data_IF_809212385216
#
_entry.id   IF_809212385216
#
_cell.length_a   1.000
_cell.length_b   1.000
_cell.length_c   1.000
_cell.angle_alpha   90.00
_cell.angle_beta   90.00
_cell.angle_gamma   90.00
#
_symmetry.space_group_name_H-M   'P 1'
#
loop_
_entity.id
_entity.type
_entity.pdbx_description
1 polymer ?
#
# COMPACT_ATOMS: atom_id res chain seq x y z
N UNK A 1 -9.32 -4.68 -19.10
CA UNK A 1 -8.55 -4.56 -18.84
C UNK A 1 -7.87 -2.89 -17.82
N UNK A 2 -7.28 -2.99 -16.92
CA UNK A 2 -7.41 -2.00 -16.54
C UNK A 2 -5.97 -1.43 -15.99
N UNK A 3 -5.75 -0.13 -17.22
CA UNK A 3 -4.44 0.59 -17.25
C UNK A 3 -4.14 1.71 -15.91
N UNK A 4 -3.14 2.50 -16.09
CA UNK A 4 -2.77 3.22 -16.14
C UNK A 4 -4.32 4.38 -15.45
N UNK A 5 -4.42 4.48 -17.01
CA UNK A 5 -5.98 5.34 -16.86
C UNK A 5 -7.25 5.26 -15.90
N UNK A 6 -7.59 3.58 -15.44
CA UNK A 6 -8.56 3.43 -14.75
C UNK A 6 -8.51 4.32 -13.66
N UNK A 7 -9.74 4.46 -13.24
CA UNK A 7 -10.84 4.94 -12.22
C UNK A 7 -10.42 4.12 -10.75
N UNK A 8 -10.50 4.54 -9.50
CA UNK A 8 -10.86 4.04 -8.66
C UNK A 8 -11.94 2.58 -8.59
N UNK A 9 -13.14 3.36 -9.13
CA UNK A 9 -13.87 2.48 -9.25
C UNK A 9 -13.70 1.16 -10.28
N UNK A 10 -13.32 1.69 -11.30
CA UNK A 10 -12.83 0.50 -12.20
C UNK A 10 -12.08 -0.82 -11.88
N UNK A 11 -11.30 -0.19 -11.25
CA UNK A 11 -9.74 -1.05 -10.63
C UNK A 11 -10.56 -1.67 -9.14
N UNK A 12 -11.68 -1.39 -8.27
CA UNK A 12 -12.31 -1.98 -7.65
C UNK A 12 -13.01 -3.10 -8.45
N UNK A 13 -13.96 -2.51 -9.56
CA UNK A 13 -15.29 -3.22 -10.23
C UNK A 13 -16.17 -2.54 -9.47
N UNK A 14 -16.59 -1.50 -9.23
CA UNK A 14 -17.58 -0.81 -8.49
C UNK A 14 -18.10 0.30 -9.00
N UNK A 15 -19.43 0.66 -8.83
CA UNK A 15 -20.11 1.85 -9.24
C UNK A 15 -19.86 3.47 -8.43
N UNK A 16 -19.91 4.13 -8.58
CA UNK A 16 -20.51 5.81 -8.00
C UNK A 16 -21.49 5.62 -7.08
N UNK A 17 -22.15 4.90 -7.04
CA UNK A 17 -23.80 4.86 -6.54
C UNK A 17 -23.53 3.20 -5.40
N UNK A 18 -22.40 2.92 -5.25
CA UNK A 18 -22.35 1.80 -4.54
C UNK A 18 -21.81 2.53 -2.92
N UNK A 19 -22.47 1.96 -2.18
CA UNK A 19 -22.49 1.99 -0.70
C UNK A 19 -21.26 1.26 0.18
N UNK A 20 -20.30 1.77 0.81
CA UNK A 20 -19.25 1.76 1.34
C UNK A 20 -18.93 -0.23 1.70
N UNK A 21 -20.16 -0.41 2.40
CA UNK A 21 -20.07 -2.07 2.65
C UNK A 21 -19.80 -2.49 1.05
N UNK A 22 -20.37 -2.45 -0.28
CA UNK A 22 -20.41 -3.10 -1.58
C UNK A 22 -18.76 -2.64 -1.84
N UNK A 23 -18.23 -1.54 -1.85
CA UNK A 23 -16.72 -0.84 -1.56
C UNK A 23 -16.12 -1.96 -1.10
N UNK A 24 -16.38 -1.94 0.13
CA UNK A 24 -15.69 -3.06 0.66
C UNK A 24 -15.08 -4.81 0.31
N UNK A 25 -16.54 -5.30 -0.04
CA UNK A 25 -16.97 -6.47 -0.88
C UNK A 25 -16.32 -6.00 -1.85
N UNK A 26 -15.90 -5.57 -2.98
CA UNK A 26 -15.07 -5.85 -4.40
C UNK A 26 -14.05 -5.65 -3.78
N UNK A 27 -13.44 -4.46 -2.94
CA UNK A 27 -12.08 -4.50 -2.55
C UNK A 27 -11.72 -6.29 -2.31
N UNK A 28 -12.08 -6.60 -0.94
CA UNK A 28 -11.70 -8.51 -0.70
C UNK A 28 -11.68 -9.00 -2.29
N UNK A 29 -12.90 -8.94 -2.92
CA UNK A 29 -12.81 -9.87 -3.75
C UNK A 29 -11.46 -9.72 -4.78
N UNK A 30 -11.17 -8.46 -4.83
CA UNK A 30 -9.67 -8.34 -5.63
C UNK A 30 -8.96 -9.00 -5.25
N UNK A 31 -8.65 -8.50 -3.77
CA UNK A 31 -7.68 -9.17 -2.73
C UNK A 31 -7.29 -10.85 -3.12
N UNK A 32 -8.17 -11.25 -3.33
CA UNK A 32 -8.54 -12.76 -2.95
C UNK A 32 -8.35 -13.14 -4.67
N UNK A 33 -8.88 -12.56 -5.44
CA UNK A 33 -8.19 -12.64 -7.06
C UNK A 33 -6.95 -12.49 -7.33
N UNK A 34 -6.12 -11.58 -7.06
CA UNK A 34 -5.18 -11.10 -7.09
C UNK A 34 -3.85 -12.50 -6.45
N UNK A 35 -4.75 -12.73 -4.84
CA UNK A 35 -3.71 -13.90 -4.25
C UNK A 35 -3.95 -15.27 -4.91
N UNK A 36 -4.95 -15.73 -5.55
CA UNK A 36 -5.22 -16.68 -6.23
C UNK A 36 -4.15 -16.60 -7.81
N UNK A 37 -4.29 -15.32 -8.78
CA UNK A 37 -4.02 -15.61 -9.71
C UNK A 37 -2.43 -15.42 -9.72
N UNK A 38 -1.67 -14.81 -8.25
CA UNK A 38 -0.42 -14.70 -8.44
C UNK A 38 0.23 -16.08 -7.61
N UNK A 39 -0.51 -16.90 -7.24
CA UNK A 39 -0.33 -18.31 -6.92
C UNK A 39 -0.86 -19.56 -8.08
N UNK A 40 -1.06 -19.13 -9.23
CA UNK A 40 -1.61 -19.85 -9.73
C UNK A 40 -0.92 -19.19 -11.46
N UNK A 41 0.04 -18.26 -11.38
CA UNK A 41 0.76 -18.14 -12.47
C UNK A 41 1.85 -16.96 -11.79
N UNK A 42 2.68 -17.31 -11.48
CA UNK A 42 4.36 -17.25 -11.12
C UNK A 42 4.97 -16.35 -12.27
N UNK A 43 4.72 -16.81 -12.85
CA UNK A 43 5.30 -15.72 -14.38
C UNK A 43 4.86 -15.03 -14.81
N UNK A 44 3.58 -14.99 -14.78
CA UNK A 44 2.82 -13.79 -15.16
C UNK A 44 3.00 -12.75 -14.09
N UNK A 45 4.32 -11.52 -15.17
CA UNK A 45 4.62 -10.26 -15.26
C UNK A 45 3.42 -9.37 -15.24
N UNK A 46 2.04 -9.59 -14.91
CA UNK A 46 1.16 -8.82 -15.03
C UNK A 46 0.50 -8.52 -13.26
N UNK A 47 1.32 -9.91 -12.63
CA UNK A 47 0.51 -9.70 -11.11
C UNK A 47 1.74 -9.00 -10.37
N UNK A 48 2.06 -7.91 -10.36
CA UNK A 48 3.18 -6.63 -10.27
C UNK A 48 2.76 -6.62 -8.38
N UNK A 49 3.64 -6.29 -7.61
CA UNK A 49 3.39 -5.83 -6.17
C UNK A 49 2.65 -4.17 -6.75
N UNK A 50 3.06 -3.64 -7.62
CA UNK A 50 2.29 -1.95 -8.22
C UNK A 50 0.86 -2.43 -8.33
N UNK A 51 0.21 -3.60 -8.69
CA UNK A 51 -1.19 -3.67 -9.08
C UNK A 51 -1.74 -3.81 -7.70
N UNK A 52 -1.06 -4.95 -7.10
CA UNK A 52 -1.72 -4.67 -5.59
C UNK A 52 -1.82 -3.35 -4.81
N UNK A 53 -0.76 -2.58 -5.05
CA UNK A 53 -0.74 -1.41 -4.42
C UNK A 53 -2.11 -0.19 -4.99
N UNK A 54 -2.54 -0.22 -6.17
CA UNK A 54 -2.86 0.28 -6.94
C UNK A 54 -4.51 -0.61 -6.38
N UNK A 55 -5.10 -2.06 -5.81
CA UNK A 55 -6.29 -2.09 -5.10
C UNK A 55 -6.69 -1.13 -4.03
N UNK A 56 -5.30 -1.41 -3.55
CA UNK A 56 -5.14 -1.28 -1.64
C UNK A 56 -5.77 0.98 -2.10
N UNK A 57 -4.47 1.43 -2.95
CA UNK A 57 -5.34 3.08 -3.38
C UNK A 57 -6.28 3.11 -3.79
N UNK A 58 -6.92 2.54 -4.45
CA UNK A 58 -8.50 2.65 -4.93
C UNK A 58 -9.46 2.64 -4.04
N UNK A 59 -9.34 1.59 -3.25
CA UNK A 59 -10.08 1.32 -1.68
C UNK A 59 -9.65 2.44 -0.51
N UNK A 60 -8.77 3.14 -0.04
CA UNK A 60 -8.04 3.88 0.27
C UNK A 60 -8.95 5.00 -0.67
N UNK A 61 -8.47 5.42 -1.03
CA UNK A 61 -9.38 7.28 -1.99
C UNK A 61 -11.10 6.43 -1.61
N UNK A 62 -11.72 5.82 -1.87
CA UNK A 62 -12.80 5.22 -1.98
C UNK A 62 -13.84 4.93 -0.69
N UNK A 63 -13.19 4.40 0.28
CA UNK A 63 -13.47 3.94 1.28
C UNK A 63 -13.74 5.53 2.71
N UNK A 64 -12.70 6.34 2.57
CA UNK A 64 -12.74 7.46 2.94
C UNK A 64 -13.91 8.84 2.72
N UNK A 65 -14.92 9.10 3.15
CA UNK A 65 -15.51 9.65 2.92
C UNK A 65 -15.61 10.91 2.24
N UNK A 66 -14.34 11.50 2.87
CA UNK A 66 -13.86 13.15 2.71
C UNK A 66 -12.75 12.47 1.45
N UNK A 67 -11.94 11.72 1.24
CA UNK A 67 -11.23 11.49 0.03
C UNK A 67 -11.92 11.19 -0.81
N UNK A 68 -13.19 10.01 -1.26
CA UNK A 68 -14.14 9.83 -1.73
C UNK A 68 -14.93 11.14 -2.43
N UNK A 69 -15.14 11.96 -1.73
CA UNK A 69 -15.83 13.14 -2.24
C UNK A 69 -14.80 14.06 -3.35
N UNK A 70 -13.35 14.15 -2.92
CA UNK A 70 -12.56 15.01 -3.06
C UNK A 70 -12.44 14.68 -4.54
N UNK A 71 -12.28 13.34 -4.85
CA UNK A 71 -12.08 12.46 -5.55
C UNK A 71 -13.25 12.62 -6.88
N UNK A 72 -14.60 12.73 -6.32
CA UNK A 72 -15.66 12.83 -7.03
C UNK A 72 -15.74 13.97 -7.96
N UNK A 73 -15.19 15.19 -7.23
CA UNK A 73 -15.06 16.17 -7.86
C UNK A 73 -13.89 17.19 -8.25
N UNK A 74 -12.92 16.57 -7.50
CA UNK A 74 -12.30 16.72 -9.10
C UNK A 74 -11.48 15.70 -9.57
N UNK A 75 -11.62 14.71 -9.42
CA UNK A 75 -11.01 13.35 -10.49
C UNK A 75 -9.64 13.35 -10.29
N UNK A 76 -8.89 13.79 -9.09
CA UNK A 76 -7.85 12.91 -8.57
C UNK A 76 -7.33 12.83 -7.41
N UNK A 77 -6.85 11.41 -7.91
CA UNK A 77 -6.55 10.37 -6.39
C UNK A 77 -5.09 10.04 -6.53
N UNK A 78 -4.65 9.82 -5.35
CA UNK A 78 -2.68 8.70 -5.78
C UNK A 78 -2.72 7.32 -5.49
N UNK A 79 -2.22 7.22 -7.09
CA UNK A 79 -1.98 6.02 -7.64
C UNK A 79 -0.59 5.39 -7.42
N UNK A 80 0.62 6.23 -7.04
CA UNK A 80 1.07 5.54 -6.32
C UNK A 80 2.30 6.68 -5.41
N UNK A 81 2.27 6.45 -4.45
CA UNK A 81 3.30 7.79 -3.52
C UNK A 81 4.76 7.82 -3.97
N UNK A 82 5.34 8.41 -4.49
CA UNK A 82 7.08 8.82 -4.16
C UNK A 82 7.31 8.43 -3.17
N UNK A 83 8.50 7.16 -3.20
CA UNK A 83 9.22 6.51 -2.28
C UNK A 83 9.87 7.73 -1.11
N UNK A 84 9.78 8.89 -1.42
CA UNK A 84 10.17 10.12 -0.38
C UNK A 84 9.44 10.20 0.70
N UNK A 85 8.32 10.17 0.11
CA UNK A 85 7.20 10.22 1.32
C UNK A 85 6.64 8.27 2.13
N UNK A 86 7.17 8.03 1.58
CA UNK A 86 7.17 6.75 3.06
C UNK A 86 7.51 6.70 4.15
N UNK A 87 7.14 5.82 4.94
CA UNK A 87 7.80 6.05 6.44
C UNK A 87 8.87 5.12 6.17
N UNK A 88 9.82 4.83 7.90
CA UNK A 88 10.62 4.42 8.12
C UNK A 88 10.16 2.76 8.29
N UNK A 89 8.81 2.96 8.88
CA UNK A 89 8.58 1.30 8.73
C UNK A 89 8.00 0.94 7.78
N UNK A 90 7.25 1.40 6.44
CA UNK A 90 6.75 1.14 5.04
C UNK A 90 8.27 0.66 4.37
N UNK A 91 9.20 1.40 4.68
CA UNK A 91 10.81 1.12 4.04
C UNK A 91 10.89 -0.31 4.49
N UNK A 92 10.60 -0.20 6.07
CA UNK A 92 11.57 -1.27 6.32
C UNK A 92 10.20 -2.43 6.77
N UNK A 93 8.90 -2.64 6.04
CA UNK A 93 8.33 -3.77 5.79
C UNK A 93 8.72 -4.46 4.26
N UNK A 94 9.28 -3.43 3.32
CA UNK A 94 9.50 -4.04 2.14
C UNK A 94 10.86 -4.83 1.45
N UNK A 95 11.49 -5.22 1.59
CA UNK A 95 12.68 -6.03 1.76
C UNK A 95 13.36 -5.39 -0.01
N UNK A 96 12.59 -5.55 -0.76
CA UNK A 96 13.57 -4.11 -1.67
C UNK A 96 13.86 -3.25 -1.21
N UNK A 97 13.16 -2.19 -0.72
CA UNK A 97 13.17 -0.87 -0.40
C UNK A 97 14.75 -0.81 0.86
N UNK A 98 15.55 -2.04 0.59
CA UNK A 98 16.46 -2.05 1.85
C UNK A 98 17.15 -0.71 1.85
N UNK A 99 18.01 -0.26 0.87
CA UNK A 99 19.02 0.89 0.66
C UNK A 99 18.50 2.15 0.51
N UNK A 100 17.29 2.15 0.22
CA UNK A 100 16.52 3.96 0.45
C UNK A 100 15.91 3.34 2.07
N UNK A 101 15.86 2.39 3.18
CA UNK A 101 16.10 2.31 4.32
C UNK A 101 17.34 3.17 5.23
N UNK A 102 18.40 2.15 4.74
CA UNK A 102 19.51 2.54 5.06
C UNK A 102 19.87 4.11 4.76
N UNK A 103 19.43 4.92 3.85
CA UNK A 103 19.72 6.11 3.37
C UNK A 103 19.27 6.68 4.81
N UNK A 104 17.75 6.66 5.06
CA UNK A 104 17.41 7.57 6.03
C UNK A 104 17.69 7.21 7.47
N UNK A 105 18.01 5.89 7.76
CA UNK A 105 18.57 5.56 9.10
C UNK A 105 20.06 6.51 9.20
N UNK A 106 20.47 6.90 8.35
CA UNK A 106 22.28 7.89 8.40
C UNK A 106 21.41 9.28 9.15
N UNK A 107 20.37 9.85 9.00
CA UNK A 107 20.26 11.10 9.28
C UNK A 107 19.03 11.00 10.41
N UNK A 108 18.50 10.04 11.30
CA UNK A 108 17.58 9.85 12.15
C UNK A 108 18.41 8.78 13.60
N UNK A 109 17.44 9.68 14.56
CA UNK A 109 18.25 9.53 16.29
C UNK A 109 17.42 7.97 16.52
N UNK A 110 18.30 7.51 17.61
CA UNK A 110 17.58 6.25 17.94
C UNK A 110 16.32 6.25 18.52
N UNK A 111 16.04 7.67 19.20
CA UNK A 111 14.61 7.42 19.56
C UNK A 111 13.28 7.62 18.52
N UNK A 112 13.75 8.30 17.66
CA UNK A 112 12.80 8.32 16.05
C UNK A 112 13.09 7.05 15.58
N UNK A 113 13.52 5.96 15.56
CA UNK A 113 13.84 5.08 15.08
C UNK A 113 13.14 3.67 16.11
N UNK A 114 12.87 3.67 17.40
CA UNK A 114 12.24 3.51 17.98
C UNK A 114 10.70 3.93 18.58
N UNK A 115 10.47 4.97 18.26
CA UNK A 115 8.84 5.58 18.30
C UNK A 115 8.28 4.88 17.57
N UNK A 116 7.18 4.72 18.25
CA UNK A 116 5.80 3.76 18.24
C UNK A 116 4.88 4.20 16.99
N UNK A 117 4.82 4.42 16.07
CA UNK A 117 3.47 4.90 14.96
C UNK A 117 2.34 5.39 15.67
N UNK A 118 1.89 6.59 16.08
CA UNK A 118 0.92 7.27 16.63
C UNK A 118 -0.91 6.48 16.62
N UNK A 119 -0.59 5.87 14.74
CA UNK A 119 -1.83 5.53 13.96
C UNK A 119 -1.97 4.07 14.80
N UNK A 120 -0.99 3.28 14.29
CA UNK A 120 -0.68 1.58 14.80
C UNK A 120 -0.12 1.22 15.90
N UNK A 121 0.13 2.13 16.89
CA UNK A 121 1.56 1.41 17.72
C UNK A 121 2.51 0.79 17.26
N UNK A 122 2.84 0.78 15.70
CA UNK A 122 4.41 -0.16 15.57
C UNK A 122 5.75 0.42 15.63
N UNK A 123 6.79 0.13 15.72
CA UNK A 123 7.67 -0.06 15.75
C UNK A 123 8.39 -0.04 14.02
N UNK A 124 9.81 0.45 13.91
CA UNK A 124 10.18 0.27 12.70
C UNK A 124 10.33 -1.18 12.64
N UNK A 125 11.38 -1.69 13.78
CA UNK A 125 11.64 -3.19 13.82
C UNK A 125 10.67 -3.99 13.77
N UNK A 126 9.59 -3.95 14.95
CA UNK A 126 8.40 -4.50 14.54
C UNK A 126 8.09 -5.21 13.32
N UNK A 127 7.49 -3.25 12.04
CA UNK A 127 7.17 -3.93 10.54
C UNK A 127 8.36 -4.89 10.14
N UNK A 128 9.32 -4.93 10.33
CA UNK A 128 10.87 -5.13 9.99
C UNK A 128 10.57 -6.86 10.26
N UNK A 129 10.44 -7.34 11.25
CA UNK A 129 10.65 -8.58 12.40
C UNK A 129 9.17 -9.35 11.23
N UNK A 130 8.00 -8.74 11.80
CA UNK A 130 6.98 -9.35 11.15
C UNK A 130 6.74 -9.71 9.60
N UNK A 131 7.63 -8.95 8.42
CA UNK A 131 7.95 -9.49 7.27
C UNK A 131 8.76 -10.50 7.07
N UNK A 132 9.50 -10.35 8.28
CA UNK A 132 10.66 -11.80 7.62
C UNK A 132 11.76 -10.71 7.20
N UNK A 133 12.05 -9.68 7.13
CA UNK A 133 12.80 -8.65 6.12
C UNK A 133 14.30 -8.50 7.40
N UNK A 134 15.30 -9.85 7.56
CA UNK A 134 16.30 -10.02 7.93
C UNK A 134 17.36 -8.78 8.00
N UNK A 135 17.48 -7.92 6.65
CA UNK A 135 18.19 -6.89 6.28
C UNK A 135 17.90 -5.90 7.25
N UNK A 136 16.57 -5.74 7.42
CA UNK A 136 16.34 -4.51 8.06
C UNK A 136 16.27 -4.74 9.73
N UNK A 137 15.91 -5.74 9.99
CA UNK A 137 15.90 -5.97 11.81
C UNK A 137 17.73 -5.81 11.73
N UNK A 138 18.30 -6.14 11.56
CA UNK A 138 19.80 -6.05 11.41
C UNK A 138 20.76 -4.46 11.46
N UNK A 139 19.54 -3.46 11.15
CA UNK A 139 20.42 -2.18 10.04
C UNK A 139 19.04 -1.33 11.25
N UNK A 140 18.30 -2.11 12.28
CA UNK A 140 17.39 -1.17 13.07
C UNK A 140 17.70 -1.56 14.47
#
# INVERSE_FOLDING_TARGET
MITLASTPYDILGAKKADSDYKLRVAYYKRIHQYKKDRLESPENRRITPEYFTLICRAYETLSDQEKRKKYDEDGEWIQHIPLKHYTLQQLAAEPELINELKLRLQNVTLREINAQDSQTGQTVLYCAARVCNIEAVNCL
#
